data_IF_387976612531
#
_entry.id   IF_387976612531
#
_cell.length_a   1.000
_cell.length_b   1.000
_cell.length_c   1.000
_cell.angle_alpha   90.00
_cell.angle_beta   90.00
_cell.angle_gamma   90.00
#
_symmetry.space_group_name_H-M   'P 1'
#
loop_
_entity.id
_entity.type
_entity.pdbx_description
1 polymer ?
#
# COMPACT_ATOMS: atom_id res chain seq x y z
N UNK A 1 9.62 13.23 21.55
CA UNK A 1 10.16 11.92 21.55
C UNK A 1 11.05 11.73 22.38
N UNK A 2 11.42 10.49 22.75
CA UNK A 2 12.67 9.92 24.05
C UNK A 2 13.50 8.83 23.22
N UNK A 3 14.41 9.15 22.88
CA UNK A 3 15.30 7.44 22.22
C UNK A 3 16.32 7.35 23.56
N UNK A 4 16.33 5.84 23.68
CA UNK A 4 17.20 5.43 24.79
C UNK A 4 17.58 4.07 23.82
N UNK A 5 19.16 5.00 23.28
CA UNK A 5 19.82 4.33 22.72
C UNK A 5 21.37 3.62 24.12
N UNK A 6 22.11 2.33 23.38
CA UNK A 6 22.66 1.85 24.03
C UNK A 6 24.48 2.13 23.62
N UNK A 7 24.72 3.19 24.07
CA UNK A 7 25.91 4.18 24.33
C UNK A 7 27.11 3.88 23.82
N UNK A 8 27.48 2.11 24.40
CA UNK A 8 28.52 1.06 24.30
C UNK A 8 28.52 0.52 23.55
N UNK A 9 27.51 0.46 21.99
CA UNK A 9 27.24 -0.47 20.99
C UNK A 9 27.13 0.61 19.87
N UNK A 10 28.38 1.64 20.09
CA UNK A 10 28.50 3.08 18.93
C UNK A 10 29.07 2.59 17.83
N UNK A 11 28.53 1.16 17.08
CA UNK A 11 28.85 0.96 15.69
C UNK A 11 28.02 2.05 14.81
N UNK A 12 27.81 3.25 15.48
CA UNK A 12 26.86 4.13 14.45
C UNK A 12 27.74 5.45 14.16
N UNK A 13 27.47 5.51 12.48
CA UNK A 13 28.08 7.01 11.99
C UNK A 13 27.48 8.20 13.08
N UNK A 14 28.05 9.37 13.09
CA UNK A 14 27.89 10.53 13.86
C UNK A 14 26.43 10.81 12.55
N UNK A 15 25.57 11.44 13.27
CA UNK A 15 24.19 11.83 12.80
C UNK A 15 22.85 10.57 12.94
N UNK A 16 23.16 9.45 13.12
CA UNK A 16 22.40 8.20 13.41
C UNK A 16 20.98 8.75 14.52
N UNK A 17 21.57 8.90 15.84
CA UNK A 17 20.14 9.36 16.31
C UNK A 17 19.70 10.87 16.57
N UNK A 18 19.71 11.20 15.56
CA UNK A 18 19.31 13.12 15.17
C UNK A 18 18.24 12.38 14.14
N UNK A 19 19.27 11.83 13.02
CA UNK A 19 18.11 10.87 11.92
C UNK A 19 16.94 9.93 12.25
N UNK A 20 17.34 9.33 13.54
CA UNK A 20 16.11 8.02 13.97
C UNK A 20 15.20 9.38 14.49
N UNK A 21 15.36 10.39 15.51
CA UNK A 21 14.76 11.72 16.29
C UNK A 21 13.16 12.20 14.92
N UNK A 22 14.50 12.49 14.22
CA UNK A 22 13.76 13.29 12.85
C UNK A 22 12.90 12.37 11.93
N UNK A 23 12.96 10.96 11.87
CA UNK A 23 12.55 10.27 11.21
C UNK A 23 10.83 10.17 12.39
N UNK A 24 11.05 9.66 13.11
CA UNK A 24 9.72 9.35 14.68
C UNK A 24 8.97 10.75 14.32
N UNK A 25 9.78 11.78 14.51
CA UNK A 25 8.92 13.40 14.54
C UNK A 25 7.93 13.45 13.35
N UNK A 26 8.72 13.27 12.06
CA UNK A 26 8.17 13.48 10.96
C UNK A 26 7.23 12.27 10.54
N UNK A 27 7.32 10.85 10.72
CA UNK A 27 6.48 10.28 10.87
C UNK A 27 4.68 10.63 11.52
N UNK A 28 5.08 10.96 13.01
CA UNK A 28 4.16 11.44 13.52
C UNK A 28 3.08 12.19 12.93
N UNK A 29 3.79 13.16 12.39
CA UNK A 29 3.35 14.16 11.57
C UNK A 29 2.58 14.39 10.68
N UNK A 30 3.19 13.47 9.96
CA UNK A 30 2.42 12.92 8.62
C UNK A 30 1.38 12.07 9.14
N UNK A 31 1.74 11.02 10.32
CA UNK A 31 0.31 10.28 10.91
C UNK A 31 -0.91 11.44 11.53
N UNK A 32 -0.58 12.48 12.26
CA UNK A 32 -1.10 13.26 12.57
C UNK A 32 -2.10 13.53 11.74
N UNK A 33 -1.69 14.05 10.22
CA UNK A 33 -2.57 14.34 9.16
C UNK A 33 -3.54 13.15 8.38
N UNK A 34 -2.75 11.91 8.92
CA UNK A 34 -3.45 11.09 8.26
C UNK A 34 -4.72 10.74 9.08
N UNK A 35 -4.36 10.43 10.62
CA UNK A 35 -5.23 9.56 11.08
C UNK A 35 -5.97 10.34 12.69
N UNK A 36 -5.36 11.66 13.04
CA UNK A 36 -5.67 12.21 13.94
C UNK A 36 -4.31 12.76 14.85
N UNK A 37 -4.87 13.08 15.98
CA UNK A 37 -3.53 13.50 16.81
C UNK A 37 -2.66 12.32 17.50
N UNK A 38 -1.45 12.37 17.74
CA UNK A 38 -1.27 11.46 18.29
C UNK A 38 -1.40 11.54 19.67
N UNK A 39 -1.71 9.77 20.13
CA UNK A 39 -2.80 9.60 21.09
C UNK A 39 -2.31 9.17 22.77
N UNK A 40 -0.70 9.58 22.62
CA UNK A 40 -0.11 9.32 23.94
C UNK A 40 0.21 10.76 23.91
N UNK A 41 1.01 10.64 25.17
CA UNK A 41 1.93 12.03 26.13
C UNK A 41 3.36 12.21 25.57
N UNK A 42 4.22 10.97 25.23
CA UNK A 42 4.95 11.05 24.36
C UNK A 42 5.33 9.41 24.20
N UNK A 43 6.26 9.19 22.90
CA UNK A 43 6.97 8.08 22.49
C UNK A 43 8.51 8.22 22.87
N UNK A 44 8.17 6.81 23.89
CA UNK A 44 9.72 5.95 24.25
C UNK A 44 10.00 5.55 23.07
N UNK A 45 11.28 5.48 23.05
CA UNK A 45 12.09 4.03 21.99
C UNK A 45 13.38 3.79 22.35
N UNK A 46 13.15 2.55 22.02
CA UNK A 46 14.78 1.36 22.72
C UNK A 46 15.24 0.73 21.38
N UNK A 47 16.19 0.16 21.90
CA UNK A 47 16.67 -1.24 20.74
C UNK A 47 16.04 -2.25 21.39
N UNK A 48 16.41 -3.32 20.55
CA UNK A 48 16.12 -4.60 21.14
C UNK A 48 17.21 -5.55 20.68
N UNK A 49 18.00 -6.67 20.70
CA UNK A 49 18.81 -7.64 20.45
C UNK A 49 17.73 -8.69 19.18
N UNK A 50 16.24 -8.54 19.01
CA UNK A 50 15.57 -8.94 18.10
C UNK A 50 15.84 -8.50 16.77
N UNK A 51 15.80 -8.94 16.03
CA UNK A 51 15.63 -8.51 14.70
C UNK A 51 14.26 -8.27 13.77
N UNK A 52 13.21 -8.34 14.97
CA UNK A 52 12.20 -7.33 14.77
C UNK A 52 11.67 -6.23 15.68
N UNK A 53 10.55 -5.38 15.23
CA UNK A 53 9.94 -4.72 16.27
C UNK A 53 9.18 -4.96 16.86
N UNK A 54 8.73 -4.12 17.67
CA UNK A 54 7.60 -4.21 19.06
C UNK A 54 7.23 -2.62 19.30
N UNK A 55 5.87 -2.64 18.72
CA UNK A 55 4.80 -1.34 19.27
C UNK A 55 4.60 -2.07 20.53
N UNK A 56 4.21 -0.81 21.73
CA UNK A 56 3.16 -0.94 22.83
C UNK A 56 2.60 0.50 22.59
N UNK A 57 1.63 0.82 23.46
CA UNK A 57 1.00 1.79 23.62
C UNK A 57 2.33 3.13 24.49
N UNK A 58 2.76 4.39 23.28
CA UNK A 58 3.53 5.36 23.71
C UNK A 58 5.43 4.58 23.98
N UNK A 59 5.60 3.30 23.47
CA UNK A 59 6.91 2.52 23.63
C UNK A 59 7.18 1.68 22.37
N UNK A 60 8.36 2.27 22.25
CA UNK A 60 8.76 1.22 19.94
C UNK A 60 9.81 0.39 20.96
N UNK A 61 10.19 -0.43 20.61
CA UNK A 61 11.30 -1.42 20.71
C UNK A 61 11.90 -2.06 19.42
N UNK A 62 12.91 -1.07 18.83
CA UNK A 62 13.61 -1.42 17.20
C UNK A 62 14.30 -2.36 17.37
N UNK A 63 14.39 -3.41 16.62
CA UNK A 63 15.80 -3.90 16.14
C UNK A 63 16.77 -3.18 16.41
N UNK A 64 18.31 -3.47 16.81
CA UNK A 64 19.40 -2.51 16.91
C UNK A 64 20.16 -2.15 15.43
N UNK A 65 19.52 -3.21 14.46
CA UNK A 65 20.31 -2.75 13.34
C UNK A 65 19.42 -1.58 12.48
N UNK A 66 17.78 -1.51 12.85
CA UNK A 66 17.53 0.47 12.84
C UNK A 66 18.44 1.22 13.21
N UNK A 67 19.31 1.42 14.13
CA UNK A 67 20.07 2.51 14.61
C UNK A 67 21.77 2.36 13.82
N UNK A 68 21.23 1.70 12.65
CA UNK A 68 22.75 1.93 11.95
C UNK A 68 22.53 2.49 10.46
N UNK A 69 23.66 1.70 10.43
CA UNK A 69 24.62 2.84 8.83
C UNK A 69 23.59 2.14 7.75
N UNK A 70 22.59 1.41 8.22
CA UNK A 70 21.17 0.98 6.53
C UNK A 70 20.37 1.81 6.43
N UNK A 71 21.35 3.00 6.05
CA UNK A 71 20.52 4.54 5.53
C UNK A 71 19.89 3.96 3.91
N UNK A 72 19.32 3.12 3.94
CA UNK A 72 18.98 2.43 2.21
C UNK A 72 17.41 2.65 2.42
N UNK A 73 16.98 3.67 2.97
CA UNK A 73 15.29 4.12 3.03
C UNK A 73 14.57 3.20 3.67
N UNK A 74 15.18 2.17 4.15
CA UNK A 74 14.47 0.50 4.51
C UNK A 74 14.16 0.86 5.97
N UNK A 75 15.14 1.55 6.59
CA UNK A 75 15.64 1.64 7.78
C UNK A 75 14.76 2.74 8.44
N UNK A 76 14.26 3.81 7.60
CA UNK A 76 12.86 4.78 7.79
C UNK A 76 12.15 3.96 7.68
N UNK A 77 11.73 3.13 6.37
CA UNK A 77 10.15 2.43 6.42
C UNK A 77 9.78 1.67 7.99
N UNK A 78 11.13 0.98 8.02
CA UNK A 78 10.79 0.31 9.58
C UNK A 78 10.89 0.92 10.55
N UNK A 79 11.20 2.15 11.26
CA UNK A 79 10.70 3.14 11.82
C UNK A 79 9.19 3.53 12.02
N UNK A 80 9.26 4.27 10.39
CA UNK A 80 7.96 4.69 10.46
C UNK A 80 6.58 3.51 10.47
N UNK A 81 6.88 2.23 10.16
CA UNK A 81 6.12 1.08 10.53
C UNK A 81 5.23 1.27 12.11
N UNK A 82 6.57 1.19 12.83
CA UNK A 82 6.38 0.68 14.23
C UNK A 82 5.90 2.07 15.09
N UNK A 83 5.89 3.72 14.57
CA UNK A 83 5.53 4.41 14.63
C UNK A 83 3.95 4.57 14.68
N UNK A 84 3.39 3.85 13.21
CA UNK A 84 1.91 3.77 12.72
C UNK A 84 1.29 3.02 13.44
N UNK A 85 1.88 1.97 14.22
CA UNK A 85 1.25 1.32 15.13
C UNK A 85 0.65 1.74 16.59
N UNK A 86 1.22 3.17 17.07
CA UNK A 86 0.38 3.74 17.60
C UNK A 86 -0.48 4.41 17.52
N UNK A 87 -1.48 4.40 16.46
CA UNK A 87 -2.70 4.25 15.93
C UNK A 87 -3.75 3.15 15.46
N UNK A 88 -2.78 2.13 14.90
CA UNK A 88 -3.26 0.77 14.49
C UNK A 88 -2.62 -0.04 14.91
N UNK A 89 -3.46 -1.15 15.77
CA UNK A 89 -3.27 -1.96 16.66
C UNK A 89 -3.21 -1.53 18.17
N UNK A 90 -2.69 0.05 18.39
CA UNK A 90 -2.69 0.17 19.87
C UNK A 90 -4.02 1.52 20.23
N UNK A 91 -4.30 2.17 19.61
CA UNK A 91 -5.67 3.17 19.37
C UNK A 91 -6.83 2.48 19.07
N UNK A 92 -6.81 1.97 17.76
CA UNK A 92 -7.50 1.15 16.99
C UNK A 92 -7.22 -0.41 17.32
N UNK A 93 -8.02 -1.14 17.58
CA UNK A 93 -7.53 -2.48 17.90
C UNK A 93 -8.34 -3.08 16.96
N UNK A 94 -7.98 -4.12 16.96
CA UNK A 94 -8.94 -5.40 15.25
C UNK A 94 -9.94 -6.16 16.57
N UNK A 95 -10.74 -6.75 16.02
CA UNK A 95 -11.97 -7.64 16.42
C UNK A 95 -11.35 -9.12 16.74
N UNK A 96 -11.06 -10.06 15.85
CA UNK A 96 -10.60 -10.78 15.91
C UNK A 96 -9.23 -11.15 14.80
N UNK A 97 -8.86 -12.63 15.06
CA UNK A 97 -7.24 -12.61 14.32
C UNK A 97 -7.64 -12.73 12.51
N UNK A 98 -8.57 -12.80 12.27
CA UNK A 98 -9.35 -12.35 10.54
C UNK A 98 -9.18 -10.70 10.26
N UNK A 99 -8.62 -10.24 11.32
CA UNK A 99 -9.11 -9.01 11.02
C UNK A 99 -7.63 -7.82 11.88
N UNK A 100 -6.81 -8.35 12.02
CA UNK A 100 -5.10 -8.60 12.13
C UNK A 100 -4.50 -7.72 10.92
N UNK A 101 -4.92 -7.68 9.95
CA UNK A 101 -3.94 -7.14 8.59
C UNK A 101 -4.41 -5.58 9.03
N UNK A 102 -5.80 -5.48 9.99
CA UNK A 102 -5.81 -3.88 10.02
C UNK A 102 -5.11 -3.19 10.88
N UNK A 103 -4.34 -3.98 12.00
CA UNK A 103 -2.80 -3.53 12.68
C UNK A 103 -1.64 -3.71 11.80
N UNK A 104 -1.49 -4.92 10.91
CA UNK A 104 -0.29 -4.69 10.51
C UNK A 104 -0.54 -4.43 8.90
N UNK A 105 -1.00 -4.34 7.97
CA UNK A 105 -1.09 -4.13 6.40
C UNK A 105 -1.34 -2.23 6.61
N UNK A 106 -2.28 -1.81 7.93
CA UNK A 106 -2.32 0.19 7.82
C UNK A 106 -0.95 0.47 8.26
N UNK A 107 -0.21 -0.14 9.57
CA UNK A 107 1.45 0.45 9.92
C UNK A 107 2.30 0.39 8.34
N UNK A 108 1.87 -0.64 7.56
CA UNK A 108 3.01 -1.32 6.38
C UNK A 108 2.22 0.09 5.07
N UNK A 109 1.36 0.18 5.10
CA UNK A 109 1.04 0.94 3.81
C UNK A 109 1.11 2.90 4.74
N UNK A 110 1.17 2.93 6.02
CA UNK A 110 1.39 3.98 6.55
C UNK A 110 2.76 4.41 6.38
N UNK A 111 3.70 3.39 6.88
CA UNK A 111 5.00 3.47 6.43
C UNK A 111 5.39 3.89 5.05
N UNK A 112 5.07 3.30 3.61
CA UNK A 112 5.10 3.51 2.70
C UNK A 112 4.33 4.86 2.75
N UNK A 113 2.98 5.43 2.80
CA UNK A 113 3.23 7.25 2.88
C UNK A 113 4.00 7.83 3.69
N UNK A 114 4.60 7.39 4.31
CA UNK A 114 5.97 7.90 4.64
C UNK A 114 6.81 8.06 3.96
N UNK A 115 7.32 7.59 3.21
CA UNK A 115 8.30 7.63 2.37
C UNK A 115 8.29 8.52 1.32
N UNK A 116 6.47 8.56 0.66
CA UNK A 116 6.15 9.06 -0.59
C UNK A 116 6.12 10.92 0.00
N UNK A 117 5.60 10.92 1.57
CA UNK A 117 5.17 12.65 1.92
C UNK A 117 5.81 12.83 2.61
N UNK A 118 6.68 12.25 3.25
CA UNK A 118 7.62 12.81 4.15
C UNK A 118 9.10 12.73 4.15
N UNK A 119 9.42 11.44 3.66
CA UNK A 119 10.86 11.76 2.61
C UNK A 119 11.03 12.30 1.43
N UNK A 120 9.34 12.35 0.81
CA UNK A 120 9.41 12.99 -0.74
C UNK A 120 10.27 11.86 -1.83
N UNK A 121 10.08 10.59 -1.13
CA UNK A 121 10.90 9.98 -2.56
C UNK A 121 10.11 8.59 -3.13
N UNK A 122 9.51 9.39 -4.05
CA UNK A 122 8.57 8.99 -4.75
C UNK A 122 9.36 7.70 -5.60
N UNK A 123 10.55 7.22 -6.23
CA UNK A 123 11.17 6.27 -6.77
C UNK A 123 10.98 5.31 -5.73
N UNK A 124 11.76 5.44 -4.33
CA UNK A 124 11.52 4.15 -3.52
C UNK A 124 10.00 3.85 -3.03
N UNK A 125 8.98 4.72 -3.19
CA UNK A 125 7.48 4.17 -3.33
C UNK A 125 6.91 3.69 -4.13
N UNK A 126 7.23 3.88 -5.09
CA UNK A 126 7.07 2.62 -6.43
C UNK A 126 7.92 1.27 -6.05
N UNK A 127 8.88 1.50 -5.86
CA UNK A 127 10.12 0.03 -5.84
C UNK A 127 9.25 -0.73 -4.32
N UNK A 128 8.53 -0.20 -3.22
CA UNK A 128 7.84 -0.88 -2.50
C UNK A 128 6.62 -1.43 -3.11
N UNK A 129 5.79 -0.79 -3.80
CA UNK A 129 4.46 -1.02 -4.69
C UNK A 129 5.34 -2.11 -5.26
N UNK A 130 6.22 -2.29 -6.04
CA UNK A 130 6.26 -3.40 -7.19
C UNK A 130 6.93 -4.36 -6.51
N UNK A 131 8.12 -4.16 -5.49
CA UNK A 131 8.08 -5.27 -4.19
C UNK A 131 6.84 -6.31 -3.66
N UNK A 132 5.81 -4.84 -3.43
CA UNK A 132 4.73 -6.14 -2.61
C UNK A 132 3.83 -6.67 -3.73
N UNK A 133 3.50 -5.99 -4.71
CA UNK A 133 2.48 -6.84 -5.90
C UNK A 133 3.70 -8.29 -6.72
N UNK A 134 4.76 -7.51 -6.80
CA UNK A 134 5.90 -9.26 -6.94
C UNK A 134 5.57 -10.77 -6.24
N UNK A 135 5.80 -10.04 -4.69
CA UNK A 135 5.55 -10.97 -3.59
C UNK A 135 4.33 -11.48 -3.71
N UNK A 136 3.17 -10.78 -3.59
CA UNK A 136 1.65 -10.99 -3.51
C UNK A 136 0.98 -12.14 -5.06
N UNK A 137 1.71 -11.67 -5.86
CA UNK A 137 1.44 -12.17 -7.56
C UNK A 137 2.27 -13.60 -7.68
N UNK A 138 3.26 -13.53 -6.80
CA UNK A 138 4.17 -15.04 -6.93
C UNK A 138 5.04 -14.84 -7.91
N UNK A 139 5.32 -13.82 -8.37
CA UNK A 139 6.11 -13.40 -9.63
C UNK A 139 7.91 -13.27 -9.36
N UNK A 140 8.12 -13.81 -8.07
CA UNK A 140 9.51 -13.62 -8.16
C UNK A 140 10.38 -14.14 -8.27
N UNK A 141 11.29 -13.85 -9.48
CA UNK A 141 12.27 -13.92 -9.75
C UNK A 141 13.01 -13.01 -9.59
N UNK A 142 14.31 -12.84 -8.75
CA UNK A 142 15.74 -12.45 -8.74
C UNK A 142 15.74 -10.83 -8.22
N UNK A 143 15.58 -10.60 -7.30
CA UNK A 143 16.70 -9.64 -6.80
C UNK A 143 16.14 -8.38 -6.76
N UNK A 144 15.31 -7.70 -6.64
CA UNK A 144 15.73 -6.12 -6.06
C UNK A 144 14.11 -6.16 -5.55
N UNK A 145 14.11 -5.61 -4.34
CA UNK A 145 12.78 -5.07 -3.75
C UNK A 145 12.92 -5.10 -2.53
N UNK A 146 12.09 -3.87 -1.29
CA UNK A 146 11.70 -3.75 -0.17
C UNK A 146 11.01 -4.85 0.19
N UNK A 147 10.22 -5.68 -0.21
CA UNK A 147 9.65 -6.80 0.50
C UNK A 147 10.09 -7.26 1.41
N UNK A 148 9.32 -8.73 1.80
CA UNK A 148 9.74 -9.63 3.02
C UNK A 148 11.57 -10.27 3.68
N UNK A 149 12.04 -9.95 1.61
CA UNK A 149 13.83 -10.07 2.13
C UNK A 149 14.38 -8.80 3.58
N UNK A 150 13.47 -7.60 3.48
CA UNK A 150 13.68 -7.13 4.36
C UNK A 150 14.02 -7.72 5.77
N UNK A 151 13.20 -8.67 6.48
CA UNK A 151 12.88 -9.31 7.57
C UNK A 151 13.87 -10.31 7.90
N UNK A 152 15.01 -10.37 6.69
CA UNK A 152 15.89 -11.22 6.72
C UNK A 152 15.23 -12.99 6.45
N UNK A 153 14.13 -12.75 5.16
CA UNK A 153 13.68 -13.74 5.32
C UNK A 153 14.91 -14.35 3.85
N UNK A 154 15.21 -15.68 3.80
CA UNK A 154 15.99 -16.24 2.52
C UNK A 154 15.35 -16.30 1.28
N UNK A 155 15.63 -15.76 0.08
CA UNK A 155 15.27 -16.07 -1.28
C UNK A 155 14.75 -17.88 -1.41
N UNK A 156 15.26 -18.24 -0.59
CA UNK A 156 15.02 -20.37 -1.13
C UNK A 156 13.41 -20.16 -0.10
N UNK A 157 13.35 -19.31 1.19
CA UNK A 157 11.97 -19.24 1.78
C UNK A 157 10.84 -19.02 0.98
N UNK A 158 11.20 -17.91 0.35
CA UNK A 158 10.48 -16.96 -0.45
C UNK A 158 9.70 -17.79 -1.65
N UNK A 159 10.45 -19.00 -2.30
CA UNK A 159 10.13 -19.88 -3.29
C UNK A 159 9.18 -20.62 -2.87
N UNK A 160 8.91 -20.86 -1.29
CA UNK A 160 8.01 -21.67 -0.99
C UNK A 160 6.74 -21.27 -0.99
N UNK A 161 6.41 -19.48 -0.82
CA UNK A 161 5.53 -18.58 -1.43
C UNK A 161 3.96 -19.26 -2.27
N UNK A 162 3.42 -19.38 -2.38
CA UNK A 162 1.67 -19.39 -2.95
C UNK A 162 1.30 -18.44 -3.34
N UNK A 163 1.51 -16.81 -2.47
CA UNK A 163 1.53 -15.37 -3.18
C UNK A 163 -0.48 -15.11 -2.34
N UNK A 164 -0.70 -14.68 -3.05
CA UNK A 164 -2.31 -14.65 -3.26
C UNK A 164 -3.13 -16.03 -3.66
N UNK A 165 -2.47 -16.66 -3.79
CA UNK A 165 -3.09 -18.38 -4.18
C UNK A 165 -3.25 -18.97 -2.63
N UNK A 166 -2.27 -19.20 -1.43
CA UNK A 166 -2.68 -19.43 -0.58
C UNK A 166 -4.05 -19.17 0.20
N UNK A 167 -4.81 -17.87 -0.04
CA UNK A 167 -5.52 -17.82 0.99
C UNK A 167 -6.01 -16.54 0.99
N UNK A 168 -7.18 -16.10 1.47
CA UNK A 168 -7.54 -14.59 1.10
C UNK A 168 -7.08 -14.20 2.17
N UNK A 169 -7.23 -12.81 2.85
CA UNK A 169 -6.99 -12.12 3.79
C UNK A 169 -6.81 -11.90 4.66
N UNK A 170 -8.11 -12.76 4.81
CA UNK A 170 -8.71 -12.80 6.15
C UNK A 170 -8.58 -13.98 6.79
N UNK A 171 -7.99 -14.44 6.33
CA UNK A 171 -7.43 -15.97 6.99
C UNK A 171 -6.71 -15.57 7.96
N UNK A 172 -6.23 -14.46 7.94
CA UNK A 172 -4.93 -14.00 9.17
C UNK A 172 -4.40 -15.08 9.51
N UNK A 173 -3.88 -15.24 10.86
CA UNK A 173 -3.13 -16.18 11.44
C UNK A 173 -2.91 -17.27 10.69
N UNK A 174 -3.94 -18.03 9.93
CA UNK A 174 -4.09 -19.23 9.67
C UNK A 174 -3.17 -19.35 8.18
N UNK A 175 -2.84 -18.86 7.55
CA UNK A 175 -1.62 -18.35 6.79
C UNK A 175 -0.61 -18.45 7.13
N UNK A 176 -0.14 -18.55 8.37
CA UNK A 176 0.94 -19.05 8.57
C UNK A 176 0.97 -20.60 8.93
N UNK A 177 2.18 -21.30 7.86
CA UNK A 177 1.97 -22.61 7.68
C UNK A 177 3.26 -22.96 7.44
N UNK A 178 3.77 -24.15 7.82
CA UNK A 178 4.86 -24.98 7.13
C UNK A 178 5.41 -24.81 5.61
N UNK A 179 3.89 -24.94 5.29
CA UNK A 179 3.90 -25.64 3.43
C UNK A 179 4.27 -23.65 2.70
N UNK A 180 3.93 -22.85 3.20
CA UNK A 180 4.10 -21.41 2.58
C UNK A 180 4.17 -20.00 3.94
N UNK A 181 5.70 -20.52 4.14
CA UNK A 181 5.89 -20.12 6.06
C UNK A 181 5.94 -18.65 5.79
N UNK A 182 5.78 -17.70 4.58
CA UNK A 182 6.13 -16.31 4.37
C UNK A 182 4.29 -15.38 4.09
N UNK A 183 3.61 -16.42 3.52
CA UNK A 183 2.27 -16.15 2.91
C UNK A 183 1.31 -14.75 4.10
N UNK A 184 1.66 -15.56 5.11
CA UNK A 184 0.85 -14.59 6.28
C UNK A 184 1.34 -12.80 6.17
N UNK A 185 2.60 -13.00 5.93
CA UNK A 185 3.70 -11.54 5.94
C UNK A 185 3.18 -10.88 4.29
N UNK A 186 2.99 -11.60 3.26
CA UNK A 186 3.01 -11.28 2.18
C UNK A 186 1.26 -10.78 2.31
N UNK A 187 0.61 -11.29 2.40
CA UNK A 187 -0.88 -11.44 2.83
C UNK A 187 -1.36 -10.21 3.86
N UNK A 188 -1.15 -10.62 5.02
CA UNK A 188 -1.63 -9.82 6.13
C UNK A 188 -0.86 -8.32 6.13
N UNK A 189 0.22 -8.21 5.84
CA UNK A 189 1.53 -6.96 5.48
C UNK A 189 1.06 -6.22 3.69
N UNK A 190 1.71 -7.06 3.07
CA UNK A 190 1.42 -6.48 1.66
C UNK A 190 0.57 -6.27 0.92
N UNK A 191 -0.39 -7.81 0.78
CA UNK A 191 -1.63 -7.47 0.29
C UNK A 191 -2.44 -6.57 0.93
N UNK A 192 -2.60 -6.61 2.12
CA UNK A 192 -2.85 -5.59 3.27
C UNK A 192 -2.87 -4.26 2.85
N UNK A 193 -1.81 -3.57 3.29
CA UNK A 193 -1.08 -2.54 2.62
C UNK A 193 -1.55 -2.12 1.20
N UNK A 194 -1.31 -3.20 0.33
CA UNK A 194 -1.67 -2.68 -1.07
C UNK A 194 -3.57 -2.68 -1.47
N UNK A 195 -4.43 -3.19 -0.65
CA UNK A 195 -5.86 -3.02 -0.32
C UNK A 195 -6.16 -1.33 0.23
N UNK A 196 -5.14 -1.08 0.75
CA UNK A 196 -5.57 0.54 0.96
C UNK A 196 -4.85 1.31 -0.40
N UNK A 197 -3.30 1.22 -0.60
CA UNK A 197 -3.05 1.57 -1.94
C UNK A 197 -4.33 1.84 -2.75
N UNK A 198 -4.70 0.49 -3.51
CA UNK A 198 -5.84 0.88 -4.18
C UNK A 198 -7.35 1.47 -3.62
N UNK A 199 -7.49 1.36 -3.02
CA UNK A 199 -8.90 2.20 -2.13
C UNK A 199 -8.24 4.10 -2.53
N UNK A 200 -7.11 4.45 -1.80
CA UNK A 200 -6.43 5.85 -2.14
C UNK A 200 -6.25 6.27 -3.62
N UNK A 201 -6.07 5.03 -4.38
CA UNK A 201 -5.85 5.75 -5.77
C UNK A 201 -7.31 5.86 -6.51
N UNK A 202 -8.14 5.04 -6.14
CA UNK A 202 -10.11 5.09 -6.38
C UNK A 202 -10.37 6.45 -6.11
N UNK A 203 -9.72 6.93 -4.30
CA UNK A 203 -10.44 7.86 -3.77
C UNK A 203 -9.79 9.51 -4.17
N UNK A 204 -8.43 9.48 -5.02
CA UNK A 204 -7.69 10.57 -5.39
C UNK A 204 -8.18 10.88 -6.37
N UNK A 205 -7.58 12.18 -6.62
CA UNK A 205 -7.48 12.92 -7.90
C UNK A 205 -5.71 12.56 -8.26
N UNK A 206 -5.45 11.99 -9.02
CA UNK A 206 -3.91 11.27 -9.09
C UNK A 206 -3.14 12.37 -10.14
N UNK A 207 -3.98 13.43 -11.00
CA UNK A 207 -3.46 14.23 -11.48
C UNK A 207 -3.20 15.03 -10.45
N UNK A 208 -4.32 15.43 -9.87
CA UNK A 208 -3.57 16.75 -8.75
C UNK A 208 -2.87 16.31 -7.52
N UNK A 209 -2.51 14.74 -7.45
CA UNK A 209 -1.89 14.80 -6.29
C UNK A 209 -2.58 14.99 -5.26
N UNK A 210 -4.02 14.47 -5.21
CA UNK A 210 -4.85 15.02 -3.51
C UNK A 210 -5.52 13.75 -3.60
N UNK A 211 -5.21 13.32 -2.30
CA UNK A 211 -5.84 11.97 -1.38
C UNK A 211 -6.42 12.80 -0.57
N UNK A 212 -6.97 13.96 -0.26
CA UNK A 212 -7.83 14.80 0.62
C UNK A 212 -8.94 13.23 1.19
N UNK A 213 -9.40 12.84 0.13
CA UNK A 213 -10.91 12.10 -0.03
C UNK A 213 -10.54 10.57 1.33
N UNK A 214 -9.42 9.85 0.86
CA UNK A 214 -8.85 9.06 1.66
C UNK A 214 -8.06 9.08 2.93
N UNK A 215 -7.75 10.37 3.32
CA UNK A 215 -7.54 11.03 3.81
C UNK A 215 -8.46 11.38 5.29
N UNK A 216 -9.76 12.02 4.65
CA UNK A 216 -10.55 12.29 5.64
C UNK A 216 -11.33 10.84 5.96
N UNK A 217 -11.42 9.70 5.48
CA UNK A 217 -11.91 7.81 5.75
C UNK A 217 -10.99 7.66 6.55
N UNK A 218 -9.83 7.47 6.78
CA UNK A 218 -8.71 7.16 7.24
C UNK A 218 -9.07 7.90 8.73
N UNK A 219 -8.88 8.85 9.15
CA UNK A 219 -8.96 10.15 10.16
C UNK A 219 -10.39 9.54 10.82
N UNK A 220 -11.40 9.68 9.82
CA UNK A 220 -13.01 9.64 10.62
C UNK A 220 -13.44 8.10 10.87
N UNK A 221 -12.50 6.50 10.78
CA UNK A 221 -12.25 5.53 10.71
C UNK A 221 -11.60 5.38 12.13
N UNK A 222 -10.52 6.15 12.80
CA UNK A 222 -10.27 6.09 13.97
C UNK A 222 -10.35 6.60 15.12
N UNK A 223 -11.46 8.23 14.30
CA UNK A 223 -12.76 8.69 15.75
C UNK A 223 -13.54 7.70 15.75
N UNK A 224 -14.25 7.00 14.85
CA UNK A 224 -15.23 6.32 14.95
C UNK A 224 -14.77 4.25 15.73
N UNK A 225 -13.63 4.38 15.73
CA UNK A 225 -13.18 3.12 16.95
C UNK A 225 -12.24 3.33 17.52
N UNK A 226 -11.95 4.51 18.24
CA UNK A 226 -11.18 5.54 19.47
C UNK A 226 -11.41 4.19 20.45
N UNK A 227 -10.18 3.50 20.91
CA UNK A 227 -9.82 2.75 22.03
C UNK A 227 -11.16 1.69 21.79
N UNK A 228 -11.26 1.01 20.42
CA UNK A 228 -12.31 -0.12 20.02
C UNK A 228 -12.13 -0.87 18.97
N UNK A 229 -12.59 -2.23 18.98
CA UNK A 229 -11.60 -2.83 18.03
C UNK A 229 -12.92 -2.45 16.71
N UNK A 230 -12.16 -2.97 15.56
CA UNK A 230 -12.23 -2.68 14.27
C UNK A 230 -12.35 -3.86 13.57
N UNK A 231 -12.85 -4.11 13.08
CA UNK A 231 -13.43 -5.45 12.13
C UNK A 231 -12.79 -5.39 10.71
N UNK A 232 -12.77 -5.78 9.37
CA UNK A 232 -13.11 -6.33 8.61
C UNK A 232 -14.30 -5.17 7.73
N UNK A 233 -15.46 -5.93 8.21
CA UNK A 233 -16.93 -5.14 8.00
C UNK A 233 -16.93 -4.11 8.57
N UNK A 234 -16.34 -3.36 9.82
CA UNK A 234 -16.85 -2.42 9.81
C UNK A 234 -15.81 -1.10 8.90
N UNK A 235 -14.50 -1.52 8.69
CA UNK A 235 -14.16 -0.61 7.61
C UNK A 235 -14.49 -0.95 6.24
N UNK A 236 -14.84 -1.73 5.82
CA UNK A 236 -16.03 -2.12 4.39
C UNK A 236 -17.04 -1.19 4.84
N UNK A 237 -18.00 -0.92 5.95
CA UNK A 237 -18.76 0.15 5.96
C UNK A 237 -17.84 1.47 5.89
N UNK A 238 -17.13 1.60 6.22
CA UNK A 238 -16.17 2.96 6.32
C UNK A 238 -16.06 3.42 4.58
N UNK A 239 -15.09 2.22 3.76
CA UNK A 239 -15.39 2.70 2.57
C UNK A 239 -16.65 2.73 1.85
N UNK A 240 -17.39 2.49 2.24
CA UNK A 240 -18.75 2.29 1.72
C UNK A 240 -19.13 3.86 1.81
N UNK A 241 -19.22 4.72 3.19
CA UNK A 241 -19.60 6.03 3.54
C UNK A 241 -18.60 6.78 2.84
N UNK A 242 -17.63 6.88 2.24
CA UNK A 242 -16.27 8.03 1.64
C UNK A 242 -16.86 7.32 0.13
N UNK A 243 -17.13 6.39 -0.63
CA UNK A 243 -17.73 5.86 -1.91
C UNK A 243 -19.08 6.69 -2.09
N UNK A 244 -19.82 6.76 -1.17
CA UNK A 244 -21.18 6.74 -1.33
C UNK A 244 -22.03 5.93 -2.15
N UNK A 245 -20.95 4.69 -2.10
CA UNK A 245 -21.88 3.68 -2.36
C UNK A 245 -21.26 1.89 -1.84
N UNK A 246 -22.42 0.73 -2.24
CA UNK A 246 -21.82 -0.33 -1.82
C UNK A 246 -20.74 -0.83 -2.53
N UNK A 247 -20.30 -1.28 -1.69
CA UNK A 247 -18.32 -1.98 -1.82
C UNK A 247 -18.25 -3.39 -1.86
N UNK A 248 -19.23 -4.28 -1.37
CA UNK A 248 -19.20 -5.03 -1.28
C UNK A 248 -18.77 -6.00 -2.12
N UNK A 249 -18.86 -5.44 -3.84
CA UNK A 249 -18.06 -6.05 -4.57
C UNK A 249 -16.51 -6.27 -4.36
N UNK A 250 -15.64 -4.85 -3.78
CA UNK A 250 -14.62 -4.86 -3.82
C UNK A 250 -13.45 -5.45 -2.51
N UNK A 251 -14.59 -5.69 -1.26
CA UNK A 251 -14.13 -6.54 -0.43
C UNK A 251 -14.39 -8.37 -0.82
N UNK A 252 -15.74 -9.00 -1.45
CA UNK A 252 -15.59 -9.86 -1.94
C UNK A 252 -14.71 -10.79 -2.71
N UNK A 253 -13.75 -9.37 -3.66
CA UNK A 253 -12.65 -9.89 -4.82
C UNK A 253 -11.07 -9.51 -3.60
N UNK A 254 -11.46 -8.51 -3.09
CA UNK A 254 -9.88 -8.69 -2.87
C UNK A 254 -9.87 -8.63 -1.10
N UNK A 255 -10.26 -8.75 -0.15
CA UNK A 255 -10.29 -9.33 0.97
C UNK A 255 -10.70 -10.44 1.73
N UNK A 256 -11.73 -11.23 0.50
CA UNK A 256 -12.68 -12.46 1.19
C UNK A 256 -11.93 -13.30 -0.15
N UNK A 257 -11.79 -13.05 -1.17
CA UNK A 257 -11.27 -13.53 -2.71
C UNK A 257 -10.11 -13.60 -2.37
N UNK A 258 -9.48 -14.73 -2.93
CA UNK A 258 -8.14 -14.85 -3.62
C UNK A 258 -7.70 -14.19 -5.06
N UNK A 259 -8.48 -14.09 -6.17
CA UNK A 259 -8.53 -13.82 -7.41
C UNK A 259 -7.59 -12.61 -7.97
N UNK A 260 -7.35 -12.57 -8.77
CA UNK A 260 -6.19 -11.71 -9.26
C UNK A 260 -6.09 -11.54 -10.69
N UNK A 261 -7.04 -10.44 -11.30
CA UNK A 261 -6.84 -10.18 -12.63
C UNK A 261 -5.19 -10.24 -13.07
N UNK A 262 -5.41 -10.54 -14.37
CA UNK A 262 -4.53 -10.17 -15.99
C UNK A 262 -5.11 -9.60 -16.88
N UNK A 263 -4.67 -8.01 -16.89
CA UNK A 263 -4.76 -7.44 -17.95
C UNK A 263 -4.38 -7.67 -19.33
N UNK A 264 -4.89 -7.44 -20.58
CA UNK A 264 -3.93 -6.98 -21.33
C UNK A 264 -4.74 -5.49 -22.48
N UNK A 265 -4.17 -4.59 -22.10
CA UNK A 265 -4.44 -3.78 -22.90
C UNK A 265 -3.92 -3.73 -24.35
N UNK A 266 -4.74 -3.41 -25.48
CA UNK A 266 -4.90 -3.33 -26.55
C UNK A 266 -5.34 -1.85 -26.73
N UNK A 267 -4.07 -0.61 -26.83
CA UNK A 267 -4.73 0.89 -26.56
C UNK A 267 -4.03 1.40 -27.73
N UNK A 268 -4.70 1.79 -28.87
CA UNK A 268 -4.43 2.99 -29.85
C UNK A 268 -4.72 4.38 -29.85
N UNK A 269 -4.16 5.61 -30.50
CA UNK A 269 -4.47 6.74 -30.21
C UNK A 269 -4.77 7.04 -32.45
N UNK A 270 -5.32 7.97 -32.86
CA UNK A 270 -5.64 8.28 -33.76
C UNK A 270 -6.34 9.45 -33.68
N UNK A 271 -6.43 9.78 -34.79
CA UNK A 271 -7.05 11.55 -35.13
C UNK A 271 -7.93 11.37 -36.09
N UNK A 272 -9.54 11.76 -35.69
CA UNK A 272 -10.79 11.57 -35.63
C UNK A 272 -11.50 12.71 -36.25
N UNK A 273 -11.17 12.51 -37.73
CA UNK A 273 -12.24 13.59 -38.45
C UNK A 273 -13.66 14.25 -37.82
N UNK A 274 -14.12 15.61 -37.86
CA UNK A 274 -14.92 15.61 -37.96
C UNK A 274 -15.20 15.43 -35.90
N UNK A 275 -15.00 15.35 -35.27
CA UNK A 275 -14.89 15.25 -33.85
C UNK A 275 -14.18 16.12 -33.00
N UNK A 276 -14.97 16.77 -32.06
CA UNK A 276 -13.90 17.73 -31.08
C UNK A 276 -14.24 16.87 -29.33
N UNK A 277 -13.02 16.51 -28.54
CA UNK A 277 -11.76 17.05 -29.24
C UNK A 277 -11.03 15.78 -30.41
N UNK A 278 -10.26 16.55 -31.03
CA UNK A 278 -10.11 15.64 -32.58
C UNK A 278 -9.16 14.42 -32.58
N UNK A 279 -8.45 13.91 -31.08
CA UNK A 279 -7.80 12.48 -31.02
C UNK A 279 -8.86 11.63 -30.23
N UNK A 280 -8.73 10.31 -30.44
CA UNK A 280 -9.45 9.00 -29.80
C UNK A 280 -8.28 8.54 -29.29
N UNK A 281 -8.29 7.73 -27.79
CA UNK A 281 -7.82 6.70 -27.19
C UNK A 281 -8.87 5.47 -27.67
N UNK A 282 -8.58 4.73 -28.20
CA UNK A 282 -9.48 3.33 -28.66
C UNK A 282 -8.90 2.51 -28.33
N UNK A 283 -9.66 0.58 -28.24
CA UNK A 283 -9.31 -0.19 -28.24
C UNK A 283 -9.87 -1.33 -27.36
N UNK A 284 -9.20 -2.38 -26.79
CA UNK A 284 -10.05 -3.28 -25.61
C UNK A 284 -8.70 -3.34 -24.89
N UNK A 285 -9.84 -3.66 -23.67
CA UNK A 285 -8.83 -4.19 -22.47
C UNK A 285 -9.50 -5.41 -22.29
N UNK A 286 -8.45 -6.30 -22.19
CA UNK A 286 -9.26 -7.70 -22.03
C UNK A 286 -8.90 -7.72 -20.68
N UNK A 287 -9.61 -8.91 -19.69
CA UNK A 287 -9.18 -9.33 -18.53
C UNK A 287 -9.49 -10.64 -18.03
N UNK A 288 -8.27 -11.26 -17.68
CA UNK A 288 -8.34 -13.22 -17.43
C UNK A 288 -8.13 -12.86 -16.18
N UNK A 289 -7.89 -14.79 -16.05
CA UNK A 289 -7.64 -15.34 -14.20
C UNK A 289 -8.86 -14.96 -13.17
N UNK A 290 -10.16 -14.18 -13.61
CA UNK A 290 -11.01 -14.01 -12.63
C UNK A 290 -12.53 -14.14 -13.19
N UNK A 291 -13.41 -14.35 -12.19
CA UNK A 291 -14.78 -14.20 -12.41
C UNK A 291 -15.19 -13.35 -13.89
N UNK A 292 -16.48 -13.63 -14.41
CA UNK A 292 -16.79 -12.63 -15.61
C UNK A 292 -17.38 -11.58 -14.89
N UNK A 293 -17.73 -11.80 -13.35
CA UNK A 293 -18.35 -10.68 -12.41
C UNK A 293 -17.69 -9.84 -12.09
N UNK A 294 -15.88 -10.22 -12.07
CA UNK A 294 -14.75 -9.24 -11.78
C UNK A 294 -15.00 -7.92 -12.05
N UNK A 295 -14.67 -6.94 -11.23
CA UNK A 295 -14.50 -5.20 -11.91
C UNK A 295 -13.70 -4.56 -11.13
N UNK A 296 -12.95 -3.70 -11.57
CA UNK A 296 -12.09 -2.62 -11.38
C UNK A 296 -11.83 -1.52 -12.16
N UNK A 297 -12.09 -0.04 -11.80
CA UNK A 297 -11.49 1.00 -12.34
C UNK A 297 -10.34 1.44 -12.37
N UNK A 298 -9.69 0.64 -13.38
CA UNK A 298 -7.89 0.68 -13.19
C UNK A 298 -7.92 2.10 -14.00
N UNK A 299 -7.08 3.20 -13.75
CA UNK A 299 -6.61 4.09 -14.44
C UNK A 299 -4.97 4.01 -15.36
N UNK A 300 -5.48 4.97 -16.39
CA UNK A 300 -4.52 5.45 -17.18
C UNK A 300 -4.18 6.98 -17.67
N UNK A 301 -3.00 6.95 -17.10
CA UNK A 301 -2.22 7.95 -17.48
C UNK A 301 -1.74 8.77 -18.81
N UNK A 302 -2.20 9.38 -19.18
CA UNK A 302 -1.93 9.91 -20.94
C UNK A 302 -1.17 11.27 -20.24
N UNK A 303 0.45 11.39 -20.68
CA UNK A 303 0.89 12.40 -21.17
C UNK A 303 1.10 13.27 -22.59
N UNK A 304 1.24 14.41 -22.55
CA UNK A 304 1.13 15.10 -23.67
C UNK A 304 2.75 16.18 -23.44
N UNK A 305 3.09 16.35 -24.76
CA UNK A 305 3.80 17.59 -24.68
C UNK A 305 3.81 18.98 -24.53
N UNK A 306 2.82 19.81 -24.62
CA UNK A 306 2.33 21.04 -24.53
C UNK A 306 1.24 21.20 -23.54
N UNK A 307 0.73 20.33 -22.36
CA UNK A 307 -0.26 20.12 -21.48
C UNK A 307 -0.23 19.40 -20.50
N UNK A 308 -1.00 19.80 -19.34
CA UNK A 308 -0.49 18.68 -18.36
C UNK A 308 -1.17 16.89 -18.32
N UNK A 309 -0.34 16.62 -18.08
CA UNK A 309 -1.01 15.17 -17.54
C UNK A 309 -2.57 14.65 -17.67
N UNK A 310 -2.99 13.89 -18.13
CA UNK A 310 -4.67 13.14 -17.80
C UNK A 310 -4.47 12.53 -17.26
N UNK A 311 -5.33 11.34 -16.04
CA UNK A 311 -6.02 10.34 -15.94
C UNK A 311 -7.49 9.95 -16.76
N UNK A 312 -7.80 9.48 -17.06
CA UNK A 312 -9.19 8.64 -16.95
C UNK A 312 -9.12 7.08 -16.29
N UNK A 313 -10.28 6.87 -15.94
CA UNK A 313 -10.20 5.37 -15.37
C UNK A 313 -11.27 4.64 -16.12
N UNK A 314 -10.60 3.59 -16.69
CA UNK A 314 -11.66 2.33 -17.48
C UNK A 314 -12.05 1.39 -16.13
N UNK A 315 -13.33 1.35 -16.73
CA UNK A 315 -14.03 0.46 -15.43
C UNK A 315 -13.71 -0.71 -16.72
N UNK A 316 -13.18 -1.69 -15.87
CA UNK A 316 -12.82 -3.43 -16.87
C UNK A 316 -14.08 -3.80 -15.82
N UNK A 317 -15.22 -4.72 -16.09
CA UNK A 317 -16.31 -5.13 -15.04
C UNK A 317 -16.81 -6.59 -16.45
N UNK A 318 -15.81 -6.84 -17.20
CA UNK A 318 -16.57 -7.97 -18.20
C UNK A 318 -15.05 -8.34 -19.10
N UNK A 319 -15.01 -10.08 -19.33
CA UNK A 319 -13.65 -10.65 -19.72
C UNK A 319 -13.30 -9.86 -20.83
N UNK A 320 -14.15 -8.70 -21.77
CA UNK A 320 -13.13 -7.61 -22.62
C UNK A 320 -13.99 -6.57 -22.74
N UNK A 321 -13.16 -5.13 -22.33
CA UNK A 321 -14.29 -4.09 -22.27
C UNK A 321 -13.69 -3.06 -23.68
N UNK A 322 -14.46 -2.60 -24.47
CA UNK A 322 -14.21 -1.88 -25.54
C UNK A 322 -14.08 -0.40 -24.97
N UNK A 323 -12.98 0.32 -24.91
CA UNK A 323 -12.74 1.76 -24.43
C UNK A 323 -12.26 2.64 -26.05
N UNK A 324 -13.40 3.91 -25.49
CA UNK A 324 -13.03 5.12 -26.54
C UNK A 324 -13.46 6.10 -25.80
N UNK A 325 -12.27 6.83 -25.47
CA UNK A 325 -11.58 7.96 -24.64
C UNK A 325 -11.17 9.51 -25.45
N UNK A 326 -12.43 10.44 -25.92
CA UNK A 326 -11.75 11.94 -26.88
C UNK A 326 -10.61 12.12 -25.60
N UNK A 327 -9.87 12.71 -26.45
CA UNK A 327 -8.61 13.22 -25.84
C UNK A 327 -8.18 15.05 -27.20
N UNK A 328 -8.11 15.62 -26.40
CA UNK A 328 -7.55 16.82 -27.24
C UNK A 328 -6.06 17.42 -27.54
N UNK A 329 -5.48 16.36 -27.84
CA UNK A 329 -4.07 16.78 -27.79
C UNK A 329 -3.83 14.69 -28.59
N UNK A 330 -3.27 14.04 -28.78
CA UNK A 330 -1.56 13.28 -28.81
C UNK A 330 -1.09 13.04 -28.23
N UNK A 331 -1.27 12.12 -27.18
CA UNK A 331 -0.37 11.95 -26.10
C UNK A 331 0.93 11.28 -26.51
N UNK A 332 2.05 11.75 -26.00
CA UNK A 332 3.52 10.92 -25.94
C UNK A 332 3.40 9.88 -25.56
N UNK A 333 2.87 9.71 -24.46
CA UNK A 333 3.34 8.40 -23.49
C UNK A 333 1.83 7.95 -22.93
N UNK A 334 1.87 6.51 -22.61
CA UNK A 334 0.29 5.90 -22.28
C UNK A 334 1.08 5.18 -21.41
N UNK A 335 0.46 5.53 -20.13
CA UNK A 335 0.86 4.23 -18.53
C UNK A 335 -0.40 3.79 -18.45
N UNK A 336 -0.78 2.10 -18.83
CA UNK A 336 -2.34 1.44 -18.52
C UNK A 336 -1.77 1.24 -16.80
N UNK A 337 -2.56 1.27 -15.85
CA UNK A 337 -2.51 0.60 -14.44
C UNK A 337 -1.32 1.65 -13.59
N UNK A 338 -1.32 3.20 -13.91
CA UNK A 338 -0.04 4.21 -13.38
C UNK A 338 -0.14 3.92 -12.05
N UNK A 339 1.43 3.94 -11.76
CA UNK A 339 1.75 3.87 -9.77
C UNK A 339 1.17 2.35 -9.57
N UNK A 340 0.85 1.23 -9.86
CA UNK A 340 0.64 -0.11 -9.64
C UNK A 340 -1.30 0.21 -9.29
N UNK A 341 -1.90 1.20 -9.60
CA UNK A 341 -3.00 1.24 -8.65
C UNK A 341 -4.15 0.38 -8.51
N UNK A 342 -3.76 -0.78 -9.44
CA UNK A 342 -4.55 -1.96 -9.35
C UNK A 342 -3.62 -3.13 -9.39
N UNK A 343 -3.73 -3.60 -8.33
CA UNK A 343 -2.98 -5.54 -7.87
C UNK A 343 -3.56 -6.31 -9.06
N UNK A 344 -2.47 -5.91 -9.80
CA UNK A 344 -3.14 -7.07 -11.04
C UNK A 344 -1.37 -7.62 -12.27
N UNK A 345 -2.05 -8.68 -12.63
CA UNK A 345 -0.45 -8.95 -13.94
C UNK A 345 -1.12 -7.90 -14.91
N UNK A 346 -0.13 -7.04 -15.77
CA UNK A 346 -0.11 -6.26 -16.92
C UNK A 346 0.78 -6.59 -17.76
N UNK A 347 0.13 -7.31 -19.49
CA UNK A 347 0.87 -8.05 -19.94
C UNK A 347 0.94 -7.56 -21.53
#
# INVERSE_FOLDING_TARGET
VTVYENRSQTGFAPGALEKTIEDLEGSIRLFGEYFGAYPYPSLLLTETVAHNGQAFPGFVLLSYQAFGQLHTGVSEVFRAHEVAHQWWGALVHWEDYRDQWISEGFSHYSAALYVLKGLQDEDQFEDILDAWRLDVLNEVNVGQGAGILHYGVRPEVIRESEGHESGPLVAGYRLNSTETPVDYQILVYEKGAFILHMLRMMLADIAAGDDTRFREMMRRFVRDHHEAPASTRSFEAAVERAFGAPMDWFFDQWVYGVDVPTYRPDLEVSRVADQQPPWLLYGTVRQEDVPDTFRMPVPVLLRFADRPPQVHRILVDAPSVDVAIPLPAEPTDIEFNYRHAVLAHVR
#
